data_IF_941437262535
#
_entry.id   IF_941437262535
#
_cell.length_a   1.000
_cell.length_b   1.000
_cell.length_c   1.000
_cell.angle_alpha   90.00
_cell.angle_beta   90.00
_cell.angle_gamma   90.00
#
_symmetry.space_group_name_H-M   'P 1'
#
loop_
_entity.id
_entity.type
_entity.pdbx_description
1 polymer ?
#
# COMPACT_ATOMS: atom_id res chain seq x y z
N UNK A 1 33.93 -5.38 2.52
CA UNK A 1 33.11 -6.09 1.54
C UNK A 1 31.72 -4.85 1.99
N UNK A 2 31.19 -4.43 1.60
CA UNK A 2 30.13 -4.04 1.70
C UNK A 2 29.03 -5.07 0.68
N UNK A 3 28.16 -5.82 1.99
CA UNK A 3 27.29 -6.55 1.47
C UNK A 3 26.16 -6.13 1.22
N UNK A 4 25.57 -6.13 0.20
CA UNK A 4 24.40 -5.36 -0.90
C UNK A 4 23.33 -7.02 0.08
N UNK A 5 22.37 -6.54 0.01
CA UNK A 5 21.13 -7.30 0.43
C UNK A 5 20.29 -8.07 -0.89
N UNK A 6 20.69 -8.43 -1.30
CA UNK A 6 19.57 -9.07 -1.61
C UNK A 6 18.53 -9.93 -1.91
N UNK A 7 17.67 -10.11 -2.10
CA UNK A 7 16.02 -11.17 -1.03
C UNK A 7 15.79 -11.00 -2.27
N UNK A 8 14.63 -12.51 -2.00
CA UNK A 8 13.75 -12.90 -3.59
C UNK A 8 12.78 -13.78 -2.94
N UNK A 9 11.44 -13.38 -3.64
CA UNK A 9 10.28 -14.45 -2.88
C UNK A 9 10.45 -16.54 -3.59
N UNK A 10 9.99 -16.98 -2.91
CA UNK A 10 10.35 -18.66 -3.63
C UNK A 10 9.88 -19.31 -5.36
N UNK A 11 9.25 -18.12 -5.79
CA UNK A 11 9.25 -17.91 -7.41
C UNK A 11 10.40 -18.40 -8.12
N UNK A 12 10.57 -19.15 -8.99
CA UNK A 12 11.50 -19.71 -9.96
C UNK A 12 11.78 -18.60 -10.83
N UNK A 13 11.36 -17.78 -11.17
CA UNK A 13 11.59 -16.51 -11.77
C UNK A 13 12.59 -15.46 -11.16
N UNK A 14 12.46 -15.61 -10.04
CA UNK A 14 12.39 -14.39 -8.87
C UNK A 14 13.93 -15.15 -8.64
N UNK A 15 13.99 -16.77 -8.48
CA UNK A 15 15.31 -17.17 -8.16
C UNK A 15 16.71 -16.76 -9.09
N UNK A 16 15.90 -16.88 -10.91
CA UNK A 16 16.84 -16.99 -11.95
C UNK A 16 17.09 -15.49 -11.57
N UNK A 17 16.50 -14.44 -11.34
CA UNK A 17 16.53 -13.00 -11.23
C UNK A 17 17.76 -12.72 -10.37
N UNK A 18 17.37 -13.71 -9.01
CA UNK A 18 18.63 -13.00 -7.60
C UNK A 18 19.92 -14.13 -8.53
N UNK A 19 20.16 -14.85 -9.20
CA UNK A 19 21.25 -15.39 -9.10
C UNK A 19 21.89 -14.97 -10.48
N UNK A 20 21.32 -13.85 -11.59
CA UNK A 20 21.35 -13.14 -12.22
C UNK A 20 22.20 -11.88 -11.81
N UNK A 21 21.49 -12.07 -11.03
CA UNK A 21 22.50 -10.52 -10.73
C UNK A 21 23.48 -10.72 -9.18
N UNK A 22 23.59 -11.64 -8.56
CA UNK A 22 24.73 -11.97 -7.99
C UNK A 22 26.09 -12.65 -8.39
N UNK A 23 25.88 -12.84 -10.16
CA UNK A 23 26.68 -13.29 -10.89
C UNK A 23 27.31 -12.11 -11.01
N UNK A 24 26.14 -10.77 -11.20
CA UNK A 24 26.69 -9.67 -12.20
C UNK A 24 27.54 -8.51 -11.40
N UNK A 25 27.23 -8.79 -9.95
CA UNK A 25 27.47 -7.84 -8.80
C UNK A 25 28.64 -8.03 -8.20
N UNK A 26 29.06 -9.53 -8.44
CA UNK A 26 30.49 -9.90 -7.97
C UNK A 26 31.17 -9.26 -8.60
N UNK A 27 31.13 -8.52 -10.05
CA UNK A 27 32.48 -7.96 -10.81
C UNK A 27 32.43 -6.56 -11.27
N UNK A 28 30.98 -6.18 -10.46
CA UNK A 28 30.85 -4.67 -10.47
C UNK A 28 30.10 -4.25 -8.79
N UNK A 29 30.77 -4.20 -8.33
CA UNK A 29 29.94 -3.93 -6.77
C UNK A 29 29.01 -2.76 -6.54
N UNK A 30 27.97 -2.64 -6.31
CA UNK A 30 27.20 -1.16 -5.83
C UNK A 30 27.35 -0.73 -4.93
N UNK A 31 28.20 0.83 -4.56
CA UNK A 31 28.44 1.19 -3.84
C UNK A 31 27.60 1.62 -2.61
N UNK A 32 26.38 0.88 -2.19
CA UNK A 32 25.69 1.57 -1.16
C UNK A 32 25.27 0.03 0.08
N UNK A 33 25.79 0.10 0.92
CA UNK A 33 25.61 -0.99 2.25
C UNK A 33 24.35 -1.12 2.70
N UNK A 34 23.36 0.02 2.35
CA UNK A 34 22.47 0.00 2.81
C UNK A 34 20.92 -0.10 1.61
N UNK A 35 21.51 -0.52 0.72
CA UNK A 35 20.73 -1.15 -0.52
C UNK A 35 20.29 -2.29 -0.33
N UNK A 36 18.62 -2.67 -0.33
CA UNK A 36 18.23 -3.95 -0.07
C UNK A 36 17.45 -4.23 -1.45
N UNK A 37 18.18 -4.86 -2.47
CA UNK A 37 17.22 -5.47 -3.29
C UNK A 37 15.91 -6.44 -3.12
N UNK A 38 14.95 -6.13 -3.76
CA UNK A 38 13.87 -7.22 -3.53
C UNK A 38 13.37 -7.97 -4.89
N UNK A 39 12.98 -8.96 -4.81
CA UNK A 39 12.96 -9.69 -6.46
C UNK A 39 11.46 -10.47 -5.91
N UNK A 40 10.33 -10.15 -6.64
CA UNK A 40 8.88 -10.21 -6.33
C UNK A 40 8.04 -9.73 -7.09
N UNK A 41 6.85 -9.82 -6.31
CA UNK A 41 5.43 -8.82 -6.59
C UNK A 41 5.70 -8.10 -5.53
N UNK A 42 4.42 -7.32 -5.50
CA UNK A 42 4.26 -5.79 -4.67
C UNK A 42 4.33 -6.57 -3.23
N UNK A 43 3.27 -7.72 -2.76
CA UNK A 43 3.42 -8.88 -1.82
C UNK A 43 4.23 -8.84 -1.37
N UNK A 44 5.63 -9.06 -2.05
CA UNK A 44 6.92 -9.16 -0.85
C UNK A 44 7.39 -8.34 -0.61
N UNK A 45 7.30 -7.21 -1.85
CA UNK A 45 7.60 -5.87 -1.47
C UNK A 45 7.32 -5.20 -0.02
N UNK A 46 5.75 -5.84 0.08
CA UNK A 46 5.41 -4.97 1.48
C UNK A 46 5.43 -5.52 2.63
N UNK A 47 5.41 -6.84 2.47
CA UNK A 47 6.32 -7.88 3.38
C UNK A 47 7.63 -7.36 3.90
N UNK A 48 8.78 -7.16 3.07
CA UNK A 48 9.96 -7.06 3.26
C UNK A 48 10.18 -5.12 3.80
N UNK A 49 9.20 -4.39 3.34
CA UNK A 49 9.40 -2.98 3.60
C UNK A 49 8.82 -2.92 4.83
N UNK A 50 7.47 -3.74 5.66
CA UNK A 50 7.24 -4.07 7.39
C UNK A 50 8.13 -4.50 7.89
N UNK A 51 9.18 -5.61 7.75
CA UNK A 51 9.94 -5.89 8.32
C UNK A 51 11.21 -5.23 8.84
N UNK A 52 10.93 -4.04 7.69
CA UNK A 52 12.53 -2.68 8.07
C UNK A 52 11.65 -1.48 8.79
N UNK A 53 10.52 -1.83 9.32
CA UNK A 53 10.24 -0.45 9.23
C UNK A 53 11.05 0.78 10.30
N UNK A 54 11.86 0.06 10.90
CA UNK A 54 12.92 0.51 11.88
C UNK A 54 14.40 1.14 11.22
N UNK A 55 14.63 0.89 9.52
CA UNK A 55 15.38 1.12 9.24
C UNK A 55 15.65 2.34 8.49
N UNK A 56 16.98 2.91 7.99
CA UNK A 56 17.16 3.53 7.02
C UNK A 56 17.28 3.24 5.66
N UNK A 57 17.02 2.30 5.35
CA UNK A 57 17.72 1.58 4.11
C UNK A 57 16.87 1.82 2.93
N UNK A 58 17.49 1.54 1.52
CA UNK A 58 16.98 2.35 0.34
C UNK A 58 16.21 0.52 -0.23
N UNK A 59 15.37 0.72 -0.84
CA UNK A 59 14.93 -0.32 -1.53
C UNK A 59 14.63 -0.11 -2.80
N UNK A 60 14.84 -1.08 -3.40
CA UNK A 60 14.70 -1.17 -4.87
C UNK A 60 13.91 -2.63 -5.38
N UNK A 61 13.08 -2.45 -5.78
CA UNK A 61 11.88 -3.34 -6.08
C UNK A 61 11.98 -3.83 -7.78
N UNK A 62 12.54 -5.07 -7.69
CA UNK A 62 12.62 -6.00 -8.99
C UNK A 62 11.11 -6.97 -9.18
N UNK A 63 10.50 -6.29 -10.08
CA UNK A 63 8.97 -7.42 -10.82
C UNK A 63 9.68 -8.70 -11.55
N UNK A 64 8.96 -9.65 -10.85
CA UNK A 64 9.43 -10.96 -11.05
C UNK A 64 7.92 -11.55 -11.79
N UNK A 65 6.99 -11.29 -11.67
CA UNK A 65 5.79 -11.14 -12.07
C UNK A 65 5.20 -10.57 -13.26
N UNK A 66 4.06 -10.31 -13.19
CA UNK A 66 3.51 -9.87 -14.79
C UNK A 66 3.05 -8.40 -14.01
N UNK A 67 2.29 -7.98 -12.72
CA UNK A 67 2.34 -6.40 -12.14
C UNK A 67 3.13 -6.16 -11.30
N UNK A 68 3.73 -4.93 -11.25
CA UNK A 68 4.04 -4.45 -9.89
C UNK A 68 4.14 -3.06 -9.99
N UNK A 69 3.16 -2.18 -9.07
CA UNK A 69 3.35 -0.65 -8.99
C UNK A 69 4.58 -0.43 -8.06
N UNK A 70 5.25 -0.87 -7.01
CA UNK A 70 5.88 -0.53 -6.15
C UNK A 70 7.27 -1.07 -7.04
N UNK A 71 7.51 -2.15 -7.81
CA UNK A 71 8.51 -2.56 -8.82
C UNK A 71 8.98 -1.95 -9.62
N UNK A 72 10.18 -2.12 -10.20
CA UNK A 72 11.03 -1.96 -11.16
C UNK A 72 10.77 -3.20 -12.36
N UNK A 73 11.39 -3.00 -13.45
CA UNK A 73 10.94 -3.82 -14.71
C UNK A 73 12.38 -4.42 -14.85
N UNK A 74 12.68 -5.56 -14.47
CA UNK A 74 13.49 -6.58 -14.88
C UNK A 74 13.86 -6.53 -16.51
N UNK A 75 15.20 -6.35 -16.37
CA UNK A 75 16.05 -6.02 -17.79
C UNK A 75 17.29 -6.36 -17.89
N UNK A 76 17.80 -7.57 -18.01
CA UNK A 76 19.48 -8.68 -18.49
C UNK A 76 19.97 -7.18 -18.76
N UNK A 77 19.89 -6.72 -19.74
CA UNK A 77 20.67 -5.59 -20.61
C UNK A 77 20.83 -4.26 -19.83
N UNK A 78 19.71 -3.95 -19.12
CA UNK A 78 19.69 -2.22 -18.77
C UNK A 78 19.62 -2.39 -17.00
N UNK A 79 19.00 -3.23 -16.28
CA UNK A 79 19.03 -3.65 -14.67
C UNK A 79 19.90 -2.80 -14.26
N UNK A 80 21.00 -3.06 -13.96
CA UNK A 80 22.00 -2.94 -13.74
C UNK A 80 22.51 -1.19 -14.04
N UNK A 81 22.58 -1.15 -14.65
CA UNK A 81 23.03 1.04 -15.39
C UNK A 81 21.80 1.84 -14.78
N UNK A 82 20.24 1.10 -14.72
CA UNK A 82 19.12 1.51 -14.03
C UNK A 82 19.36 1.87 -12.76
N UNK A 83 20.08 1.36 -11.48
CA UNK A 83 20.91 1.60 -10.70
C UNK A 83 21.45 2.53 -10.11
N UNK A 84 22.18 3.08 -11.00
CA UNK A 84 23.07 4.26 -10.86
C UNK A 84 22.24 5.68 -11.02
N UNK A 85 20.90 5.66 -12.15
CA UNK A 85 19.96 6.35 -12.12
C UNK A 85 18.39 6.40 -11.47
N UNK A 86 18.96 5.65 -10.34
CA UNK A 86 17.36 5.90 -9.92
C UNK A 86 16.80 6.60 -9.08
N UNK A 87 15.53 7.11 -9.41
CA UNK A 87 15.33 8.19 -8.58
C UNK A 87 14.33 7.87 -7.25
N UNK A 88 14.72 8.43 -5.90
CA UNK A 88 14.43 8.08 -4.33
C UNK A 88 13.12 9.00 -4.52
N UNK A 89 11.87 8.07 -4.14
CA UNK A 89 10.76 8.41 -3.85
C UNK A 89 10.40 7.71 -1.96
N UNK A 90 10.64 9.07 -1.19
CA UNK A 90 9.57 8.94 -0.05
C UNK A 90 8.17 8.30 0.19
N UNK A 91 7.98 7.30 1.43
CA UNK A 91 6.37 7.19 1.31
C UNK A 91 6.28 6.82 2.91
N UNK A 92 5.20 7.14 3.24
CA UNK A 92 4.97 6.97 4.55
C UNK A 92 3.77 6.00 4.88
N UNK A 93 3.80 4.90 5.62
CA UNK A 93 2.53 4.42 5.90
C UNK A 93 1.75 4.96 6.65
N UNK A 94 0.40 4.89 6.73
CA UNK A 94 -0.74 4.74 7.16
C UNK A 94 -0.76 4.00 9.10
N UNK A 95 -0.70 4.39 10.40
CA UNK A 95 -1.10 4.07 11.17
C UNK A 95 -2.62 3.66 11.83
N UNK A 96 -2.53 2.68 11.75
CA UNK A 96 -4.44 2.42 12.23
C UNK A 96 -4.09 1.88 13.56
N UNK A 97 -5.12 2.73 14.41
CA UNK A 97 -5.55 1.96 15.73
C UNK A 97 -6.88 1.43 16.29
N UNK A 98 -6.85 0.31 16.35
CA UNK A 98 -8.55 -0.25 16.45
C UNK A 98 -9.04 -0.60 17.96
N UNK A 99 -9.98 -0.31 18.06
CA UNK A 99 -10.61 -0.38 19.13
C UNK A 99 -11.80 -1.41 18.70
N UNK A 100 -12.03 -2.58 19.77
CA UNK A 100 -12.89 -3.53 19.87
C UNK A 100 -14.22 -3.53 20.19
N UNK A 101 -15.29 -4.40 20.69
CA UNK A 101 -16.36 -3.71 21.34
C UNK A 101 -16.33 -4.43 22.48
N UNK A 102 -15.53 -4.91 23.24
CA UNK A 102 -14.91 -5.40 24.27
C UNK A 102 -13.27 -4.34 24.84
N UNK A 103 -13.40 -3.26 23.67
CA UNK A 103 -12.56 -2.33 25.02
C UNK A 103 -11.19 -2.55 24.16
N UNK A 104 -10.54 -4.10 24.18
CA UNK A 104 -9.42 -3.76 23.29
C UNK A 104 -8.65 -3.34 22.47
N UNK A 105 -7.50 -2.81 22.52
CA UNK A 105 -6.96 -2.00 21.70
C UNK A 105 -6.43 -2.94 20.47
N UNK A 106 -5.98 -2.27 19.53
CA UNK A 106 -4.61 -2.85 18.42
C UNK A 106 -4.21 -1.89 17.47
N UNK A 107 -3.30 -1.71 17.32
CA UNK A 107 -1.98 -0.96 16.33
C UNK A 107 -1.30 -1.59 15.82
N UNK A 108 -1.96 -1.18 14.19
CA UNK A 108 -0.84 -1.64 12.96
C UNK A 108 -0.41 -0.56 12.01
N UNK A 109 0.18 -0.61 10.89
CA UNK A 109 0.69 -0.26 10.01
C UNK A 109 0.37 -0.51 8.61
N UNK A 110 -0.13 0.77 7.50
CA UNK A 110 -0.39 0.08 6.52
C UNK A 110 0.10 0.56 5.13
N UNK A 111 1.16 0.16 4.41
CA UNK A 111 1.83 0.97 3.30
C UNK A 111 0.79 0.96 2.18
N UNK A 112 0.00 0.62 1.86
CA UNK A 112 -0.90 0.37 0.86
C UNK A 112 -2.38 1.33 1.55
N UNK A 113 -3.38 0.41 1.78
CA UNK A 113 -4.19 1.17 2.88
C UNK A 113 -4.69 0.43 4.02
N UNK A 114 -5.34 1.37 4.83
CA UNK A 114 -6.52 0.43 5.69
C UNK A 114 -7.95 0.09 5.06
N UNK A 115 -8.39 -0.99 4.70
CA UNK A 115 -9.69 -1.55 4.72
C UNK A 115 -11.06 -1.90 5.83
N UNK A 116 -11.78 -0.83 5.23
CA UNK A 116 -13.35 -1.64 6.83
C UNK A 116 -14.17 -2.22 6.20
N UNK A 117 -14.30 -3.24 6.43
CA UNK A 117 -15.30 -4.31 5.76
C UNK A 117 -15.99 -4.97 6.49
N UNK A 118 -17.48 -5.39 6.10
CA UNK A 118 -18.71 -5.79 7.21
C UNK A 118 -18.30 -7.16 6.95
N UNK A 119 -18.72 -7.98 8.35
CA UNK A 119 -18.28 -9.26 8.56
C UNK A 119 -19.79 -10.39 8.10
N UNK A 120 -20.61 -9.65 7.89
CA UNK A 120 -22.08 -10.18 7.60
C UNK A 120 -22.43 -10.09 6.53
N UNK A 121 -23.70 -10.40 5.76
CA UNK A 121 -24.41 -10.17 4.47
C UNK A 121 -25.34 -8.81 5.07
N UNK A 122 -24.96 -8.41 5.96
CA UNK A 122 -25.77 -7.26 6.13
C UNK A 122 -24.46 -5.77 6.19
N UNK A 123 -24.98 -4.61 5.43
CA UNK A 123 -23.98 -3.42 5.19
C UNK A 123 -23.45 -3.45 6.12
N UNK A 124 -22.53 -2.61 6.16
CA UNK A 124 -21.96 -1.85 7.38
C UNK A 124 -22.50 -0.41 7.64
N UNK A 125 -22.36 -0.34 8.99
CA UNK A 125 -22.75 1.16 9.20
C UNK A 125 -21.95 2.11 9.64
N UNK A 126 -21.51 3.31 9.22
CA UNK A 126 -19.97 4.11 9.36
C UNK A 126 -20.43 5.34 9.28
N UNK A 127 -19.89 6.23 10.74
CA UNK A 127 -19.44 7.35 10.20
C UNK A 127 -18.11 7.68 10.31
N UNK A 128 -17.91 9.17 9.56
CA UNK A 128 -16.69 9.02 9.26
C UNK A 128 -16.06 10.54 9.72
N UNK A 129 -15.25 11.09 9.86
CA UNK A 129 -14.67 12.56 10.29
C UNK A 129 -13.36 12.66 9.89
N UNK A 130 -12.77 13.58 9.89
CA UNK A 130 -11.63 14.38 9.39
C UNK A 130 -11.58 15.16 10.56
N UNK A 131 -10.83 14.88 11.91
CA UNK A 131 -10.78 15.74 13.37
C UNK A 131 -11.80 15.58 13.67
N UNK A 132 -12.06 16.90 13.69
CA UNK A 132 -13.43 17.68 14.34
C UNK A 132 -14.92 17.44 13.47
N UNK A 133 -14.42 17.60 12.40
CA UNK A 133 -15.39 17.98 10.78
C UNK A 133 -16.16 16.53 10.62
N UNK A 134 -17.11 16.46 10.46
CA UNK A 134 -18.03 15.11 9.59
C UNK A 134 -17.88 15.01 8.56
N UNK A 135 -17.46 14.23 8.10
CA UNK A 135 -17.49 13.85 6.72
C UNK A 135 -18.81 13.36 5.98
N UNK A 136 -19.09 12.27 6.89
CA UNK A 136 -20.19 11.67 6.02
C UNK A 136 -20.93 11.41 7.70
N UNK A 137 -22.15 11.37 8.17
CA UNK A 137 -22.68 10.99 9.33
C UNK A 137 -23.29 9.59 9.52
N UNK A 138 -23.49 9.17 8.26
CA UNK A 138 -24.00 7.50 8.07
C UNK A 138 -23.69 6.91 6.32
N UNK A 139 -22.99 6.09 6.12
CA UNK A 139 -22.12 5.72 5.27
C UNK A 139 -22.90 3.98 5.28
N UNK A 140 -24.01 3.65 4.89
CA UNK A 140 -24.51 2.12 4.81
C UNK A 140 -23.64 1.83 3.16
N UNK A 141 -22.70 0.57 3.39
CA UNK A 141 -22.02 0.03 2.48
C UNK A 141 -21.70 -1.02 2.66
N UNK A 142 -20.71 -1.61 1.72
CA UNK A 142 -19.80 -3.13 2.13
C UNK A 142 -18.53 -2.92 2.81
N UNK A 143 -18.57 -1.41 2.85
CA UNK A 143 -17.01 -1.02 3.57
C UNK A 143 -16.62 0.38 3.16
N UNK A 144 -15.31 0.98 3.59
CA UNK A 144 -14.60 2.09 3.26
C UNK A 144 -13.60 1.76 2.98
N UNK A 145 -12.44 2.29 2.53
CA UNK A 145 -11.02 2.08 2.75
C UNK A 145 -10.78 3.67 2.84
N UNK A 146 -9.14 3.92 3.57
CA UNK A 146 -7.99 4.96 3.17
C UNK A 146 -7.42 4.50 2.57
N UNK A 147 -6.52 5.18 1.26
CA UNK A 147 -5.83 4.99 0.92
C UNK A 147 -4.37 6.08 1.03
N UNK A 148 -3.11 5.68 1.02
CA UNK A 148 -1.96 6.10 1.01
C UNK A 148 -1.80 6.42 -0.75
N UNK A 149 -0.86 7.20 -1.21
CA UNK A 149 -0.54 7.42 -2.79
C UNK A 149 -0.12 5.83 -2.80
N UNK A 150 1.08 5.62 -2.19
CA UNK A 150 1.14 3.81 -2.66
C UNK A 150 0.26 2.93 -3.02
N UNK A 151 -0.87 2.90 -2.06
CA UNK A 151 -1.93 1.69 -2.39
C UNK A 151 -3.16 2.42 -3.34
N UNK A 152 -2.83 3.79 -3.92
CA UNK A 152 -4.50 4.16 -4.50
C UNK A 152 -4.19 2.98 -5.56
N UNK A 153 -3.16 2.64 -6.30
CA UNK A 153 -3.10 1.60 -7.59
C UNK A 153 -3.50 0.10 -7.32
N UNK A 154 -3.59 -0.17 -5.68
CA UNK A 154 -4.12 -1.44 -5.46
C UNK A 154 -5.70 -1.41 -5.20
N UNK A 155 -6.14 -1.78 -4.44
CA UNK A 155 -7.61 -2.23 -3.40
C UNK A 155 -8.44 -0.76 -4.05
N UNK A 156 -7.97 0.45 -3.80
CA UNK A 156 -8.55 1.90 -4.17
C UNK A 156 -9.22 1.64 -5.71
N UNK A 157 -7.89 1.12 -5.94
CA UNK A 157 -8.10 1.32 -7.81
C UNK A 157 -9.41 0.35 -7.80
N UNK A 158 -9.74 -0.45 -7.61
CA UNK A 158 -10.88 -1.64 -7.51
C UNK A 158 -12.39 -1.38 -7.25
N UNK A 159 -11.81 -0.28 -6.20
CA UNK A 159 -13.29 0.34 -5.63
C UNK A 159 -13.56 1.54 -6.75
N UNK A 160 -12.97 2.17 -7.48
CA UNK A 160 -13.28 2.95 -8.34
C UNK A 160 -12.56 4.48 -7.47
N UNK A 161 -11.46 4.68 -6.58
CA UNK A 161 -11.23 5.44 -5.89
C UNK A 161 -9.90 6.23 -6.60
N UNK A 162 -9.71 7.58 -6.44
CA UNK A 162 -9.15 8.24 -7.50
C UNK A 162 -7.24 8.04 -7.28
N UNK A 163 -7.06 7.66 -8.49
CA UNK A 163 -4.88 7.27 -8.24
C UNK A 163 -4.21 8.51 -7.95
N UNK A 164 -3.40 8.34 -6.97
CA UNK A 164 -3.00 9.12 -6.34
C UNK A 164 -1.38 9.46 -6.84
N UNK A 165 -0.59 10.45 -7.25
CA UNK A 165 0.97 10.85 -7.46
C UNK A 165 1.42 10.26 -6.08
N UNK A 166 2.85 9.42 -5.76
CA UNK A 166 3.41 8.82 -5.21
C UNK A 166 3.56 10.09 -4.25
N UNK A 167 3.98 11.16 -4.54
CA UNK A 167 4.75 12.61 -3.98
C UNK A 167 3.68 13.41 -3.57
N UNK A 168 2.33 12.73 -3.64
CA UNK A 168 1.40 13.85 -3.31
C UNK A 168 1.22 13.61 -1.88
N UNK A 169 0.83 15.16 -1.12
CA UNK A 169 0.20 14.80 0.03
C UNK A 169 -0.68 15.07 0.35
N UNK A 170 -1.63 13.99 0.12
CA UNK A 170 -3.11 13.17 -0.15
C UNK A 170 -3.27 11.72 0.21
N UNK A 171 -4.59 11.39 1.09
CA UNK A 171 -4.76 10.48 1.20
C UNK A 171 -6.40 10.41 0.60
N UNK A 172 -6.90 8.82 -0.07
CA UNK A 172 -7.97 8.84 -0.39
C UNK A 172 -9.16 7.85 0.29
N UNK A 173 -10.05 8.01 0.65
CA UNK A 173 -11.19 7.76 1.45
C UNK A 173 -12.47 7.33 0.24
N UNK A 174 -12.48 6.13 0.46
CA UNK A 174 -12.96 5.79 -0.86
C UNK A 174 -14.28 4.55 -0.57
N UNK A 175 -15.30 4.85 -0.74
CA UNK A 175 -16.03 3.83 -0.37
C UNK A 175 -16.48 2.00 -1.13
N UNK A 176 -17.03 1.36 -0.81
CA UNK A 176 -16.86 0.00 -1.09
C UNK A 176 -18.17 -0.16 -1.21
N UNK A 177 -19.15 -0.21 -2.70
CA UNK A 177 -20.58 -0.63 -2.81
C UNK A 177 -21.26 0.22 -2.02
N UNK A 178 -21.36 1.95 -2.07
CA UNK A 178 -21.82 2.46 -1.32
C UNK A 178 -23.80 2.78 -1.40
N UNK A 179 -24.61 1.74 -0.85
CA UNK A 179 -25.78 1.96 -1.10
C UNK A 179 -26.76 2.85 -0.42
N UNK A 180 -26.33 3.64 1.22
CA UNK A 180 -26.63 5.02 0.97
C UNK A 180 -25.66 6.10 1.93
N UNK A 181 -25.19 7.08 1.21
CA UNK A 181 -25.71 7.74 0.07
C UNK A 181 -25.36 7.26 -1.46
N UNK A 182 -26.15 7.29 -1.89
CA UNK A 182 -26.32 6.88 -2.94
C UNK A 182 -25.11 7.55 -3.78
N UNK A 183 -24.05 6.72 -4.75
CA UNK A 183 -22.71 7.46 -5.49
C UNK A 183 -22.18 8.41 -5.04
N UNK A 184 -22.29 8.24 -3.60
CA UNK A 184 -21.03 8.89 -2.83
C UNK A 184 -19.62 8.23 -3.12
N UNK A 185 -19.01 9.41 -3.96
CA UNK A 185 -17.65 8.90 -4.83
C UNK A 185 -16.25 8.60 -3.70
N UNK A 186 -16.39 8.80 -2.41
CA UNK A 186 -15.63 9.54 -1.40
C UNK A 186 -14.90 10.78 -1.18
N UNK A 187 -13.92 11.00 -0.79
CA UNK A 187 -13.37 12.12 -0.58
C UNK A 187 -11.61 12.09 -0.77
N UNK A 188 -10.88 13.08 -1.45
CA UNK A 188 -9.73 13.10 -1.24
C UNK A 188 -9.54 14.29 0.10
N UNK A 189 -8.57 13.94 0.49
CA UNK A 189 -8.11 15.11 2.00
C UNK A 189 -6.55 14.94 2.36
N UNK A 190 -6.10 15.88 2.83
CA UNK A 190 -4.44 16.04 3.42
C UNK A 190 -3.99 14.82 3.97
N UNK A 191 -2.95 14.19 3.87
CA UNK A 191 -2.02 13.40 4.56
C UNK A 191 -1.78 13.95 5.68
N UNK A 192 -2.40 15.15 6.51
CA UNK A 192 -2.09 15.36 7.55
C UNK A 192 -3.33 15.55 8.39
N UNK A 193 -4.46 14.68 8.02
CA UNK A 193 -5.62 14.26 8.34
C UNK A 193 -5.77 12.86 9.55
N UNK A 194 -6.41 13.13 10.41
CA UNK A 194 -6.50 12.42 11.59
C UNK A 194 -7.87 11.48 10.79
N UNK A 195 -8.64 10.09 10.55
CA UNK A 195 -9.61 10.11 10.12
C UNK A 195 -9.92 9.09 11.14
N UNK A 196 -11.15 9.71 11.68
CA UNK A 196 -12.14 8.41 12.78
C UNK A 196 -13.03 7.96 11.79
N UNK A 197 -13.32 6.49 12.29
CA UNK A 197 -14.69 5.53 11.51
C UNK A 197 -14.90 5.29 12.37
N UNK A 198 -16.42 5.37 12.60
CA UNK A 198 -17.19 4.29 13.76
C UNK A 198 -18.08 3.44 13.45
N UNK A 199 -18.29 2.50 13.66
CA UNK A 199 -18.99 1.79 13.43
C UNK A 199 -20.54 1.80 14.23
N UNK A 200 -21.50 2.42 13.30
CA UNK A 200 -22.42 2.81 14.56
C UNK A 200 -23.28 1.43 15.16
N UNK A 201 -23.57 0.22 14.55
CA UNK A 201 -24.21 -0.88 15.14
C UNK A 201 -23.51 -2.21 14.97
N UNK A 202 -22.82 -2.13 15.91
CA UNK A 202 -21.51 -2.99 16.12
C UNK A 202 -22.24 -4.53 16.41
N UNK A 203 -23.36 -4.80 17.32
CA UNK A 203 -23.72 -5.50 17.37
C UNK A 203 -24.33 -6.62 16.04
N UNK A 204 -25.70 -5.52 15.73
CA UNK A 204 -25.73 -6.59 14.40
C UNK A 204 -25.38 -6.11 13.13
N UNK A 205 -24.24 -5.45 12.69
CA UNK A 205 -23.63 -4.92 11.41
C UNK A 205 -21.59 -5.17 12.07
N UNK A 206 -21.19 -5.71 12.15
CA UNK A 206 -20.03 -6.69 13.03
C UNK A 206 -19.14 -5.68 11.38
N UNK A 207 -17.79 -5.51 11.68
CA UNK A 207 -17.10 -5.33 10.94
C UNK A 207 -15.69 -5.39 11.04
N UNK A 208 -14.88 -5.60 10.23
CA UNK A 208 -13.23 -5.83 9.95
C UNK A 208 -12.57 -4.81 10.13
N UNK A 209 -11.29 -4.26 10.45
CA UNK A 209 -10.65 -3.21 10.24
C UNK A 209 -9.37 -3.93 9.61
N UNK A 210 -8.95 -3.82 8.33
CA UNK A 210 -7.38 -4.21 7.68
C UNK A 210 -6.37 -3.27 7.44
N UNK A 211 -4.89 -3.50 7.87
CA UNK A 211 -4.37 -2.74 7.83
C UNK A 211 -3.38 -3.70 6.24
N UNK A 212 -3.26 -3.53 5.36
CA UNK A 212 -3.19 -3.94 4.15
C UNK A 212 -3.34 -5.44 4.34
N UNK A 213 -2.67 -6.35 4.51
CA UNK A 213 -3.15 -7.51 4.83
C UNK A 213 -3.69 -8.36 6.45
N UNK A 214 -3.06 -7.21 7.48
CA UNK A 214 -3.71 -7.74 8.84
C UNK A 214 -4.73 -7.70 8.84
N UNK A 215 -5.45 -8.39 9.33
CA UNK A 215 -7.31 -8.45 9.91
C UNK A 215 -7.30 -8.09 11.92
N UNK A 216 -8.14 -7.50 11.97
CA UNK A 216 -8.57 -7.43 13.36
C UNK A 216 -10.24 -7.34 13.39
N UNK A 217 -10.88 -8.33 13.78
CA UNK A 217 -12.15 -8.54 14.41
C UNK A 217 -12.98 -7.42 14.84
N UNK A 218 -14.34 -7.88 14.71
CA UNK A 218 -15.25 -6.82 15.62
C UNK A 218 -14.76 -5.48 15.79
N UNK A 219 -14.37 -4.74 15.11
CA UNK A 219 -14.14 -3.24 15.10
C UNK A 219 -15.13 -2.42 15.38
N UNK A 220 -14.73 -1.75 16.53
CA UNK A 220 -16.19 -0.41 16.34
C UNK A 220 -15.51 1.56 16.36
N UNK A 221 -14.21 1.23 16.67
CA UNK A 221 -14.00 2.55 16.52
C UNK A 221 -12.37 2.67 15.67
N UNK A 222 -12.23 3.00 15.05
CA UNK A 222 -10.75 2.93 14.12
C UNK A 222 -10.48 4.31 13.73
N UNK A 223 -9.15 4.73 14.01
CA UNK A 223 -8.33 5.77 13.96
C UNK A 223 -7.12 5.62 13.09
N UNK A 224 -7.45 6.37 11.76
CA UNK A 224 -6.49 6.26 10.74
C UNK A 224 -5.47 7.81 10.55
N UNK A 225 -4.21 7.77 10.80
CA UNK A 225 -3.61 9.24 10.38
C UNK A 225 -2.15 8.08 9.70
N UNK A 226 -1.65 9.40 8.86
CA UNK A 226 0.10 9.14 8.52
C UNK A 226 0.66 8.95 9.26
N UNK A 227 1.82 7.92 9.62
CA UNK A 227 3.08 7.79 10.75
C UNK A 227 4.06 8.37 9.95
N UNK A 228 3.90 9.73 10.06
CA UNK A 228 5.79 9.91 9.31
C UNK A 228 6.89 9.67 10.54
N UNK A 229 6.89 8.82 11.51
CA UNK A 229 7.94 8.48 12.22
C UNK A 229 8.53 7.32 11.35
N UNK A 230 7.92 6.54 10.64
CA UNK A 230 8.37 5.80 9.65
C UNK A 230 8.37 5.61 8.51
N UNK A 231 8.67 5.91 7.89
CA UNK A 231 9.03 6.13 6.49
C UNK A 231 10.17 5.06 5.45
N UNK A 232 9.56 4.63 4.24
CA UNK A 232 10.07 3.90 3.33
C UNK A 232 10.75 4.63 2.27
N UNK A 233 12.09 4.87 2.26
CA UNK A 233 12.69 5.24 0.62
C UNK A 233 12.92 4.01 -0.66
N UNK A 234 11.84 3.61 -1.59
CA UNK A 234 12.08 3.50 -2.63
C UNK A 234 12.72 4.09 -3.85
N UNK A 235 13.04 3.36 -4.49
CA UNK A 235 13.80 3.57 -5.30
C UNK A 235 13.36 3.18 -6.66
N UNK A 236 13.36 4.23 -7.55
CA UNK A 236 12.61 3.74 -8.83
C UNK A 236 13.55 4.21 -10.24
N UNK A 237 13.45 3.18 -11.81
CA UNK A 237 13.90 3.85 -12.71
C UNK A 237 13.13 5.10 -13.38
N UNK A 238 14.12 5.79 -13.51
CA UNK A 238 13.85 7.30 -14.37
C UNK A 238 12.82 7.40 -15.12
N UNK A 239 12.60 6.32 -16.01
CA UNK A 239 11.80 6.60 -17.29
C UNK A 239 10.24 5.48 -16.78
N UNK A 240 10.10 5.33 -15.91
CA UNK A 240 8.53 5.11 -15.44
C UNK A 240 8.02 6.09 -14.77
N UNK A 241 7.50 6.60 -14.92
CA UNK A 241 6.27 6.76 -14.56
C UNK A 241 4.87 6.08 -14.06
N UNK A 242 4.59 6.26 -13.04
CA UNK A 242 3.25 5.75 -12.53
C UNK A 242 1.98 5.52 -13.55
N UNK A 243 1.52 7.00 -14.50
CA UNK A 243 0.73 6.95 -15.29
C UNK A 243 0.79 6.32 -16.15
N UNK A 244 2.02 5.88 -16.83
CA UNK A 244 2.38 5.09 -17.95
C UNK A 244 2.08 3.42 -17.67
N UNK A 245 1.98 3.27 -16.22
CA UNK A 245 1.96 1.89 -15.37
C UNK A 245 0.49 1.65 -15.62
N UNK A 246 -0.24 2.36 -15.20
CA UNK A 246 -1.81 2.46 -14.78
C UNK A 246 -2.21 2.64 -16.30
N UNK A 247 -1.96 3.13 -17.33
CA UNK A 247 -1.89 3.05 -18.94
C UNK A 247 -2.00 1.88 -18.99
N UNK A 248 -0.96 0.90 -18.78
CA UNK A 248 -1.38 -0.29 -19.37
C UNK A 248 -1.79 -1.12 -18.92
N UNK A 249 -2.21 -1.35 -17.50
CA UNK A 249 -3.22 -2.28 -16.88
C UNK A 249 -4.78 -1.21 -17.19
N UNK A 250 -5.10 -0.41 -17.20
CA UNK A 250 -6.51 0.09 -17.96
C UNK A 250 -6.84 -0.81 -19.59
N UNK A 251 -5.87 -0.59 -20.55
CA UNK A 251 -5.87 -0.81 -21.91
C UNK A 251 -5.70 -2.41 -21.63
N UNK A 252 -5.41 -3.08 -20.87
CA UNK A 252 -4.49 -4.26 -21.20
C UNK A 252 -6.21 -5.66 -20.74
N UNK A 253 -6.35 -6.26 -22.18
CA UNK A 253 -7.05 -7.29 -22.09
C UNK A 253 -6.29 -8.76 -21.87
N UNK A 254 -7.39 -8.80 -20.61
CA UNK A 254 -7.01 -10.19 -19.70
C UNK A 254 -6.68 -11.61 -21.68
N UNK A 255 -5.26 -11.80 -21.30
CA UNK A 255 -5.22 -12.61 -22.19
C UNK A 255 -4.87 -14.12 -21.49
N UNK A 256 -5.83 -14.47 -21.22
CA UNK A 256 -6.46 -16.18 -20.73
C UNK A 256 -4.96 -16.83 -21.06
#
# INVERSE_FOLDING_TARGET
>A
MIKQIIISDSNKKSLKIKSFLIKNFKKKPIFNSNLVIVIGGDGFMLKTLKKNKNSSKFFYGINSGNYGFLMNKFSPKHTIKNFSKAKMITIFPLEMIVKNKQGLIKKSIAINEVSILRQSKQAASLSIQNGAKIIIKKLISDGVLVSTPAGSTAYNLSVHGPILSLNSKKLSISPISPFRPRRWKGKIISDKSIIKIKNLNPKKRPISAVADNLEFRNAKDIIIKTNKKIKFNLLYDSNRSLQKKIKIEQIRKETT
#
